data_IF_486674147517
#
_entry.id   IF_486674147517
#
_cell.length_a   1.000
_cell.length_b   1.000
_cell.length_c   1.000
_cell.angle_alpha   90.00
_cell.angle_beta   90.00
_cell.angle_gamma   90.00
#
_symmetry.space_group_name_H-M   'P 1'
#
loop_
_entity.id
_entity.type
_entity.pdbx_description
1 polymer ?
#
# COMPACT_ATOMS: atom_id res chain seq x y z
N UNK A 1 -4.91 3.37 -25.38
CA UNK A 1 -4.94 3.51 -24.66
C UNK A 1 -4.68 3.47 -23.66
N UNK A 2 -4.31 3.67 -23.75
CA UNK A 2 -4.46 4.00 -22.91
C UNK A 2 -4.75 5.26 -22.25
N UNK A 3 -4.60 5.64 -22.51
CA UNK A 3 -5.67 6.73 -21.66
C UNK A 3 -6.23 6.21 -20.73
N UNK A 4 -7.44 5.83 -20.99
CA UNK A 4 -8.55 5.15 -20.63
C UNK A 4 -7.69 4.71 -19.62
N UNK A 5 -7.26 3.66 -19.79
CA UNK A 5 -6.47 3.11 -18.64
C UNK A 5 -5.70 4.16 -17.44
N UNK A 6 -5.69 5.17 -17.69
CA UNK A 6 -5.35 6.52 -16.93
C UNK A 6 -6.14 6.51 -16.14
N UNK A 7 -7.44 6.67 -16.78
CA UNK A 7 -8.76 7.47 -16.11
C UNK A 7 -9.60 6.31 -15.31
N UNK A 8 -8.60 5.03 -15.27
CA UNK A 8 -9.55 3.63 -14.54
C UNK A 8 -8.21 4.16 -13.09
N UNK A 9 -7.05 4.51 -13.35
CA UNK A 9 -6.27 4.37 -12.16
C UNK A 9 -6.98 4.94 -11.01
N UNK A 10 -6.81 4.04 -9.48
CA UNK A 10 -6.82 5.32 -8.53
C UNK A 10 -5.73 5.91 -8.39
N UNK A 11 -6.01 7.35 -8.13
CA UNK A 11 -4.69 8.22 -7.22
C UNK A 11 -5.42 9.04 -6.35
N UNK A 12 -4.41 8.86 -5.42
CA UNK A 12 -4.49 9.69 -3.86
C UNK A 12 -3.05 9.91 -3.82
N UNK A 13 -3.39 11.49 -2.82
CA UNK A 13 -2.16 12.33 -2.31
C UNK A 13 -2.57 13.07 -0.83
N UNK A 14 -1.29 12.61 -0.37
CA UNK A 14 -1.68 13.42 0.94
C UNK A 14 -0.33 14.38 1.43
N UNK A 15 -0.12 15.29 1.55
CA UNK A 15 0.88 16.16 2.00
C UNK A 15 0.97 15.90 3.64
N UNK A 16 2.49 15.44 3.90
CA UNK A 16 2.61 15.02 5.19
C UNK A 16 3.52 15.83 5.90
N UNK A 17 3.93 16.05 7.14
CA UNK A 17 4.30 16.99 7.86
C UNK A 17 5.62 16.51 8.40
N UNK A 18 6.12 15.93 7.31
CA UNK A 18 8.19 15.36 7.86
C UNK A 18 8.84 15.75 6.25
N UNK A 19 9.92 15.65 7.08
CA UNK A 19 10.81 15.26 5.65
C UNK A 19 10.72 14.30 5.46
N UNK A 20 11.17 14.49 3.66
CA UNK A 20 11.24 13.33 2.56
C UNK A 20 11.73 11.89 3.15
N UNK A 21 12.99 11.89 4.21
CA UNK A 21 13.50 10.74 4.66
C UNK A 21 12.67 10.32 5.35
N UNK A 22 11.75 10.71 6.49
CA UNK A 22 10.97 9.94 7.27
C UNK A 22 9.86 9.71 7.05
N UNK A 23 9.48 9.92 5.59
CA UNK A 23 8.54 9.57 5.23
C UNK A 23 8.70 8.55 4.47
N UNK A 24 9.80 8.04 3.72
CA UNK A 24 10.22 6.99 3.12
C UNK A 24 10.58 6.29 3.78
N UNK A 25 11.28 6.07 5.12
CA UNK A 25 11.94 5.51 6.43
C UNK A 25 10.52 4.39 6.96
N UNK A 26 9.66 5.29 6.90
CA UNK A 26 8.00 4.74 7.24
C UNK A 26 7.30 3.87 6.44
N UNK A 27 7.66 3.83 4.87
CA UNK A 27 7.25 2.90 4.16
C UNK A 27 7.95 1.71 3.87
N UNK A 28 9.93 2.11 4.50
CA UNK A 28 10.61 1.21 3.44
C UNK A 28 11.18 0.23 4.90
N UNK A 29 10.94 0.20 6.13
CA UNK A 29 11.48 -0.39 7.28
C UNK A 29 10.17 -0.73 7.74
N UNK A 30 10.71 -2.50 7.57
CA UNK A 30 9.64 -2.92 8.58
C UNK A 30 9.10 -2.92 9.61
N UNK A 31 9.94 -2.35 10.77
CA UNK A 31 10.08 -1.75 12.37
C UNK A 31 9.16 -1.26 12.28
N UNK A 32 9.39 0.40 11.24
CA UNK A 32 8.50 1.54 11.30
C UNK A 32 7.07 1.09 10.66
N UNK A 33 6.86 0.07 9.76
CA UNK A 33 5.66 -0.40 8.77
C UNK A 33 4.95 -0.99 10.00
N UNK A 34 5.44 -1.88 11.02
CA UNK A 34 4.12 -2.20 12.10
C UNK A 34 3.95 -1.78 12.83
N UNK A 35 4.31 -0.19 12.62
CA UNK A 35 3.98 0.55 13.30
C UNK A 35 2.77 1.54 13.21
N UNK A 36 2.43 1.62 11.86
CA UNK A 36 1.37 2.52 11.31
C UNK A 36 0.37 1.58 10.69
N UNK A 37 0.69 1.33 9.48
CA UNK A 37 0.18 0.21 8.66
C UNK A 37 -0.98 -0.66 8.88
N UNK A 38 -0.94 -1.43 10.05
CA UNK A 38 -1.90 -2.02 10.52
C UNK A 38 -3.58 -1.13 10.16
N UNK A 39 -4.59 -1.30 10.11
CA UNK A 39 -6.05 -1.02 10.35
C UNK A 39 -6.06 -1.08 11.61
N UNK A 40 -6.97 -0.01 12.10
CA UNK A 40 -7.24 -0.15 13.49
C UNK A 40 -7.97 -1.41 13.67
N UNK A 41 -7.33 -2.05 14.97
CA UNK A 41 -7.99 -3.11 15.58
C UNK A 41 -7.43 -4.59 14.50
N UNK A 42 -6.60 -4.30 13.87
CA UNK A 42 -5.20 -5.31 13.86
C UNK A 42 -4.15 -4.59 14.48
N UNK A 43 -3.06 -5.88 14.70
CA UNK A 43 -1.70 -5.62 14.93
C UNK A 43 -1.16 -6.81 14.20
N UNK A 44 0.36 -6.09 13.80
CA UNK A 44 1.24 -6.99 12.69
C UNK A 44 1.59 -8.03 13.81
N UNK A 45 1.58 -9.19 13.10
CA UNK A 45 2.74 -10.23 14.05
C UNK A 45 3.49 -10.88 13.40
N UNK A 46 3.71 -10.26 11.85
CA UNK A 46 5.07 -11.09 11.51
C UNK A 46 5.24 -10.28 10.08
N UNK A 47 6.58 -9.60 10.22
CA UNK A 47 6.87 -9.19 8.90
C UNK A 47 8.39 -9.26 8.28
N UNK A 48 8.48 -9.54 7.24
CA UNK A 48 9.42 -9.61 6.34
C UNK A 48 9.95 -8.79 5.22
N UNK A 49 10.30 -8.19 4.96
CA UNK A 49 10.98 -7.44 4.39
C UNK A 49 12.42 -7.44 3.52
N UNK A 50 12.71 -7.35 2.25
CA UNK A 50 13.93 -7.40 1.34
C UNK A 50 13.50 -6.53 0.59
N UNK A 51 14.28 -5.36 0.63
CA UNK A 51 13.63 -4.10 -0.35
C UNK A 51 14.53 -3.74 -1.23
N UNK A 52 14.29 -4.34 -2.50
CA UNK A 52 15.44 -4.65 -3.38
C UNK A 52 14.15 -4.92 -4.72
N UNK A 53 14.27 -4.44 -5.88
CA UNK A 53 13.58 -4.84 -7.29
C UNK A 53 13.87 -6.60 -7.34
N UNK A 54 12.60 -7.05 -7.76
CA UNK A 54 12.61 -8.70 -7.23
C UNK A 54 12.50 -8.79 -5.75
N UNK A 55 12.62 -8.40 -5.05
CA UNK A 55 12.85 -8.46 -3.42
C UNK A 55 11.26 -8.71 -2.93
N UNK A 56 11.13 -8.69 -1.85
CA UNK A 56 9.39 -8.97 -1.55
C UNK A 56 9.61 -8.07 0.13
N UNK A 57 7.94 -7.89 0.45
CA UNK A 57 7.53 -7.99 1.71
C UNK A 57 6.42 -8.45 1.85
N UNK A 58 6.48 -9.49 2.94
CA UNK A 58 5.17 -10.29 3.67
C UNK A 58 5.01 -10.41 4.85
N UNK A 59 3.94 -9.46 5.13
CA UNK A 59 3.39 -9.57 6.52
C UNK A 59 2.16 -10.50 6.70
N UNK A 60 1.91 -10.31 8.18
CA UNK A 60 0.37 -10.94 8.85
C UNK A 60 0.10 -10.09 9.92
N UNK A 61 -1.58 -10.80 9.99
CA UNK A 61 -1.91 -9.29 10.72
C UNK A 61 -3.16 -9.79 11.69
N UNK A 62 -3.47 -10.12 12.96
CA UNK A 62 -3.93 -10.25 13.74
C UNK A 62 -5.35 -9.12 13.91
N UNK A 63 -6.94 -9.38 14.13
CA UNK A 63 -7.36 -8.86 14.52
C UNK A 63 -7.76 -8.84 16.02
N UNK A 64 -8.15 -7.83 16.64
CA UNK A 64 -8.51 -8.50 18.32
C UNK A 64 -9.20 -9.97 17.86
N UNK A 65 -10.30 -10.18 17.51
CA UNK A 65 -11.19 -11.18 17.33
C UNK A 65 -10.28 -12.51 17.06
N UNK A 66 -9.10 -11.88 16.78
CA UNK A 66 -8.08 -13.73 16.32
C UNK A 66 -8.24 -13.79 15.13
N UNK A 67 -8.65 -13.26 14.06
CA UNK A 67 -8.40 -13.20 12.49
C UNK A 67 -7.63 -12.98 12.22
N UNK A 68 -7.04 -13.77 11.55
CA UNK A 68 -5.79 -13.25 10.83
C UNK A 68 -5.62 -13.25 9.09
N UNK A 69 -4.60 -12.20 8.73
CA UNK A 69 -4.71 -11.63 7.30
C UNK A 69 -3.06 -11.63 7.16
N UNK A 70 -2.98 -12.17 5.72
CA UNK A 70 -1.63 -11.64 5.45
C UNK A 70 -1.46 -11.34 4.01
N UNK A 71 -0.28 -10.29 3.48
CA UNK A 71 -0.36 -9.83 2.36
C UNK A 71 1.35 -9.82 2.27
N UNK A 72 1.37 -9.25 1.01
CA UNK A 72 2.34 -9.61 -0.18
C UNK A 72 2.99 -8.26 -1.05
N UNK A 73 3.87 -7.47 -0.90
CA UNK A 73 4.22 -6.75 -2.19
C UNK A 73 5.42 -7.34 -2.91
N UNK A 74 5.64 -7.37 -4.02
CA UNK A 74 6.94 -7.97 -4.50
C UNK A 74 7.50 -6.03 -5.29
N UNK A 75 8.58 -6.12 -4.92
CA UNK A 75 8.69 -4.71 -5.41
C UNK A 75 9.35 -4.84 -6.99
N UNK A 76 9.47 -4.33 -7.86
CA UNK A 76 9.56 -3.95 -9.07
C UNK A 76 10.69 -2.33 -8.82
N UNK A 77 10.54 -1.28 -9.07
CA UNK A 77 11.18 -0.45 -8.60
C UNK A 77 11.58 0.11 -6.94
N UNK A 78 12.91 0.47 -6.52
CA UNK A 78 13.51 0.86 -5.73
C UNK A 78 13.83 2.36 -5.70
N UNK A 79 13.25 3.74 -5.89
CA UNK A 79 14.49 4.52 -5.88
C UNK A 79 14.75 5.66 -4.53
N UNK A 80 15.37 5.60 -3.83
CA UNK A 80 15.52 5.72 -2.89
C UNK A 80 14.67 7.18 -2.58
N UNK A 81 13.92 7.44 -1.91
CA UNK A 81 13.29 9.08 -1.60
C UNK A 81 12.36 9.18 -2.76
N UNK A 82 12.38 8.85 -3.81
CA UNK A 82 11.43 9.06 -4.81
C UNK A 82 10.88 8.08 -5.19
N UNK A 83 10.96 6.67 -5.17
CA UNK A 83 9.86 6.44 -6.18
C UNK A 83 9.64 4.88 -5.44
N UNK A 84 9.03 4.29 -5.40
CA UNK A 84 8.71 2.98 -4.66
C UNK A 84 7.61 1.88 -6.03
N UNK A 85 7.71 1.25 -6.65
CA UNK A 85 6.54 0.70 -7.42
C UNK A 85 6.86 -1.13 -6.70
N UNK A 86 5.67 -1.68 -6.62
CA UNK A 86 5.60 -2.82 -6.25
C UNK A 86 4.11 -3.58 -6.84
N UNK A 87 3.97 -4.81 -6.66
CA UNK A 87 2.58 -5.53 -6.95
C UNK A 87 2.53 -5.92 -5.59
N UNK A 88 0.91 -5.62 -5.33
CA UNK A 88 0.67 -6.21 -4.11
C UNK A 88 -0.27 -7.29 -3.85
N UNK A 89 -0.57 -7.99 -3.32
CA UNK A 89 -1.94 -8.98 -3.37
C UNK A 89 -2.08 -9.39 -1.92
N UNK A 90 -3.19 -9.86 -1.46
CA UNK A 90 -3.63 -10.73 -0.26
C UNK A 90 -2.77 -12.07 -0.25
N UNK A 91 -2.40 -12.14 0.75
CA UNK A 91 -1.90 -14.43 0.31
C UNK A 91 -2.00 -15.05 1.72
N UNK A 92 -1.46 -16.34 1.95
CA UNK A 92 -1.33 -17.03 2.94
C UNK A 92 -0.23 -16.68 3.48
N UNK A 93 0.30 -17.46 4.53
CA UNK A 93 0.82 -17.62 5.61
C UNK A 93 2.12 -17.79 5.13
N UNK A 94 2.35 -18.56 3.75
CA UNK A 94 3.57 -19.21 3.39
C UNK A 94 3.51 -18.61 2.18
N UNK A 95 3.05 -17.12 2.15
CA UNK A 95 3.24 -16.23 0.34
C UNK A 95 2.89 -16.57 -0.54
N UNK A 96 1.66 -17.67 -0.89
CA UNK A 96 1.15 -17.61 -1.80
C UNK A 96 -0.03 -16.93 -2.07
N UNK A 97 -0.51 -16.17 -3.39
CA UNK A 97 -1.52 -15.50 -3.94
C UNK A 97 -2.74 -16.39 -3.08
N UNK A 98 -3.38 -15.30 -2.81
CA UNK A 98 -4.90 -15.20 -2.42
C UNK A 98 -5.68 -14.01 -2.89
N UNK A 99 -7.26 -14.72 -3.12
CA UNK A 99 -8.18 -13.83 -3.35
C UNK A 99 -8.35 -12.96 -2.26
N UNK A 100 -9.14 -12.10 -2.45
CA UNK A 100 -9.73 -10.98 -0.91
C UNK A 100 -10.76 -11.82 -0.72
N UNK A 101 -10.11 -12.10 0.66
CA UNK A 101 -11.76 -12.76 1.65
C UNK A 101 -13.11 -12.69 1.54
N UNK A 102 -13.48 -11.26 1.36
CA UNK A 102 -15.23 -11.46 1.11
C UNK A 102 -15.10 -10.91 -0.11
N UNK A 103 -14.56 -10.05 -1.06
CA UNK A 103 -14.78 -9.71 -2.35
C UNK A 103 -14.33 -10.63 -3.37
N UNK A 104 -14.53 -12.08 -4.22
CA UNK A 104 -14.08 -12.67 -4.97
C UNK A 104 -13.15 -12.16 -6.41
N UNK A 105 -14.24 -10.76 -6.91
CA UNK A 105 -13.84 -10.41 -7.80
C UNK A 105 -13.00 -9.09 -7.64
N UNK A 106 -12.18 -8.99 -6.59
CA UNK A 106 -11.82 -8.06 -6.80
C UNK A 106 -10.11 -8.33 -7.13
N UNK A 107 -9.30 -7.36 -7.80
CA UNK A 107 -8.15 -7.93 -8.34
C UNK A 107 -7.61 -8.68 -8.37
N UNK A 108 -6.72 -10.15 -8.43
CA UNK A 108 -5.85 -10.36 -7.70
C UNK A 108 -4.26 -9.94 -7.55
N UNK A 109 -4.20 -9.24 -7.93
CA UNK A 109 -3.19 -8.61 -7.86
C UNK A 109 -3.20 -6.72 -8.33
N UNK A 110 -2.06 -6.02 -7.71
CA UNK A 110 -2.17 -4.80 -7.80
C UNK A 110 -1.34 -3.78 -8.25
N UNK A 111 -1.07 -3.29 -8.94
CA UNK A 111 0.41 -2.46 -8.98
C UNK A 111 0.13 -0.88 -8.53
N UNK A 112 1.32 -0.52 -7.38
CA UNK A 112 1.36 0.05 -6.37
C UNK A 112 2.60 0.93 -7.14
N UNK A 113 2.41 2.72 -7.23
CA UNK A 113 3.55 3.24 -7.42
C UNK A 113 3.18 4.80 -6.37
N UNK A 114 3.81 4.63 -5.48
CA UNK A 114 4.35 5.88 -4.10
C UNK A 114 5.50 6.75 -5.06
N UNK A 115 4.85 7.82 -5.01
CA UNK A 115 5.86 9.14 -5.48
C UNK A 115 5.94 10.01 -4.01
N UNK A 116 7.30 10.36 -3.74
CA UNK A 116 7.44 11.18 -2.72
C UNK A 116 8.67 12.93 -3.39
N UNK A 117 7.54 13.70 -3.06
CA UNK A 117 7.90 14.82 -3.29
C UNK A 117 8.12 15.95 -2.07
N UNK A 118 9.22 16.60 -2.33
CA UNK A 118 9.47 18.01 -1.10
C UNK A 118 8.23 18.67 -1.15
N UNK A 119 7.79 19.61 -0.15
CA UNK A 119 7.24 19.95 -0.54
C UNK A 119 7.58 21.34 0.59
N UNK A 120 6.90 22.59 0.40
CA UNK A 120 7.47 23.70 1.03
C UNK A 120 7.29 23.32 2.89
N UNK A 121 8.14 24.09 3.56
CA UNK A 121 8.51 23.91 5.24
C UNK A 121 8.76 22.48 5.43
N UNK A 122 9.58 21.82 4.72
CA UNK A 122 10.28 20.69 5.00
C UNK A 122 9.11 19.79 4.96
N UNK A 123 7.78 19.66 4.24
CA UNK A 123 7.40 18.43 4.16
C UNK A 123 6.88 17.62 3.12
N UNK A 124 6.56 16.84 3.14
CA UNK A 124 6.29 15.78 1.73
C UNK A 124 5.08 15.59 1.02
N UNK A 125 4.88 15.52 0.07
CA UNK A 125 3.56 15.07 -0.99
C UNK A 125 4.13 13.74 -1.17
N UNK A 126 3.49 12.59 -0.81
CA UNK A 126 3.30 11.14 -0.84
C UNK A 126 1.57 10.77 -2.03
N UNK A 127 2.39 10.39 -3.08
CA UNK A 127 1.27 10.12 -4.06
C UNK A 127 1.24 8.62 -4.53
N UNK A 128 -0.35 7.73 -4.33
CA UNK A 128 -0.51 6.76 -4.35
C UNK A 128 -0.96 6.45 -5.86
N UNK A 129 -0.90 5.39 -6.45
CA UNK A 129 -1.45 5.33 -8.23
C UNK A 129 -1.77 3.71 -7.54
N UNK A 130 -3.14 3.19 -7.31
CA UNK A 130 -2.95 1.98 -8.02
C UNK A 130 -3.84 1.30 -9.20
N UNK A 131 -3.15 0.37 -9.60
CA UNK A 131 -3.87 -0.26 -10.86
C UNK A 131 -4.08 -1.34 -11.43
N UNK A 132 -5.52 -1.86 -11.67
CA UNK A 132 -5.15 -3.62 -11.29
C UNK A 132 -3.99 -4.25 -12.53
N UNK A 133 -3.53 -4.83 -12.03
CA UNK A 133 -2.21 -6.12 -12.98
C UNK A 133 -2.70 -7.35 -13.26
N UNK A 134 -2.74 -7.38 -14.76
CA UNK A 134 -3.36 -8.50 -15.01
C UNK A 134 -4.36 -9.14 -14.47
N UNK A 135 -4.81 -8.18 -14.95
CA UNK A 135 -6.90 -8.16 -14.28
C UNK A 135 -7.91 -8.85 -15.27
N UNK A 136 -8.46 -9.51 -14.80
CA UNK A 136 -9.42 -10.21 -16.10
C UNK A 136 -10.93 -8.83 -15.84
N UNK A 137 -11.31 -8.58 -17.19
CA UNK A 137 -12.31 -7.61 -17.24
C UNK A 137 -13.53 -7.81 -15.89
N UNK A 138 -14.12 -8.41 -15.07
CA UNK A 138 -14.79 -8.48 -13.93
C UNK A 138 -13.84 -7.99 -13.13
N UNK A 139 -12.78 -8.39 -12.82
CA UNK A 139 -12.00 -7.40 -12.10
C UNK A 139 -11.94 -5.87 -12.02
N UNK A 140 -11.77 -5.60 -13.53
CA UNK A 140 -11.45 -4.71 -13.68
C UNK A 140 -13.09 -3.42 -13.21
N UNK A 141 -13.90 -3.91 -13.41
CA UNK A 141 -15.30 -3.20 -13.35
C UNK A 141 -15.34 -3.46 -11.94
N UNK A 142 -14.79 -3.96 -10.89
CA UNK A 142 -15.22 -4.47 -9.56
C UNK A 142 -14.14 -3.29 -8.70
N UNK A 143 -12.90 -3.02 -9.42
CA UNK A 143 -11.80 -2.01 -8.79
C UNK A 143 -12.83 -0.93 -8.95
N UNK A 144 -13.02 -0.50 -10.59
CA UNK A 144 -13.76 0.87 -10.17
C UNK A 144 -14.80 0.94 -9.83
N UNK A 145 -15.52 0.33 -9.87
CA UNK A 145 -16.70 0.91 -8.54
C UNK A 145 -16.43 0.48 -7.16
N UNK A 146 -15.21 0.50 -7.14
CA UNK A 146 -14.75 0.53 -5.59
C UNK A 146 -14.03 1.50 -5.21
N UNK A 147 -13.76 2.92 -6.28
CA UNK A 147 -12.93 3.69 -5.96
C UNK A 147 -13.52 4.54 -4.56
N UNK A 148 -14.35 4.30 -4.18
CA UNK A 148 -15.02 5.26 -3.08
C UNK A 148 -14.82 4.81 -1.78
N UNK A 149 -14.65 3.82 -1.94
CA UNK A 149 -14.02 2.41 -0.84
C UNK A 149 -12.86 2.84 -0.48
N UNK A 150 -11.52 2.60 -1.35
CA UNK A 150 -10.42 2.86 -1.83
C UNK A 150 -10.11 4.24 -0.79
N UNK A 151 -10.59 5.43 -1.53
CA UNK A 151 -10.53 6.61 -1.18
C UNK A 151 -10.67 6.85 0.77
N UNK A 152 -11.59 5.56 1.14
CA UNK A 152 -12.01 5.92 2.23
C UNK A 152 -10.51 4.87 3.11
N UNK A 153 -10.16 3.99 2.89
CA UNK A 153 -9.52 3.43 3.19
C UNK A 153 -8.12 3.44 3.01
N UNK A 154 -7.40 4.52 2.15
CA UNK A 154 -6.10 5.22 2.10
C UNK A 154 -6.14 6.64 2.84
N UNK A 155 -7.64 6.97 3.33
CA UNK A 155 -7.40 8.21 3.53
C UNK A 155 -7.21 7.75 5.34
N UNK A 156 -7.62 6.69 5.79
CA UNK A 156 -7.18 5.99 7.15
C UNK A 156 -6.09 6.02 7.27
N UNK A 157 -5.43 5.17 6.48
CA UNK A 157 -3.80 5.01 6.48
C UNK A 157 -3.19 6.56 6.29
N UNK A 158 -3.30 7.09 5.46
CA UNK A 158 -2.56 8.22 5.51
C UNK A 158 -2.94 9.13 7.24
N UNK A 159 -3.83 9.00 7.75
CA UNK A 159 -4.34 9.27 9.09
C UNK A 159 -3.83 8.80 9.75
N UNK A 160 -2.98 7.63 9.71
CA UNK A 160 -2.13 6.83 10.08
C UNK A 160 -0.89 7.09 10.19
N UNK A 161 -0.61 7.21 8.94
CA UNK A 161 1.04 7.88 9.28
C UNK A 161 0.72 8.83 9.63
N UNK A 162 0.31 9.65 9.34
CA UNK A 162 0.32 11.38 9.58
C UNK A 162 0.48 11.12 11.36
N UNK A 163 0.05 10.49 12.25
CA UNK A 163 0.06 10.77 13.71
C UNK A 163 1.44 10.16 13.66
N UNK A 164 1.76 8.87 13.38
CA UNK A 164 3.18 8.37 13.48
C UNK A 164 4.26 9.37 13.26
N UNK A 165 4.42 9.94 12.05
CA UNK A 165 5.12 11.05 12.12
C UNK A 165 5.33 12.30 12.72
N UNK A 166 3.83 12.49 13.44
CA UNK A 166 4.03 13.45 14.33
C UNK A 166 4.52 12.60 15.36
N UNK A 167 4.60 11.84 16.09
CA UNK A 167 5.52 10.97 17.65
C UNK A 167 7.08 11.48 17.13
N UNK A 168 7.30 12.15 16.70
CA UNK A 168 8.80 12.48 16.48
C UNK A 168 10.19 11.23 15.63
#
# INVERSE_FOLDING_TARGET
>A
MSAEAGGKDFVIARVLDAARERVWQALTESERLKQWWPPKSFTMISATMDLRPGGSFHCGMRSIEGYKMWGKFVYREVVALERLVFINSFSNEAGELKRHPIVPTWPLELLTTMSFEDEPEGKTKLTVIWSPHNATEIELKTFHISHVGMKATWGAAFDQLASYLAKG
#
